data_IF_428141731047
#
_entry.id   IF_428141731047
#
_cell.length_a   1.000
_cell.length_b   1.000
_cell.length_c   1.000
_cell.angle_alpha   90.00
_cell.angle_beta   90.00
_cell.angle_gamma   90.00
#
_symmetry.space_group_name_H-M   'P 1'
#
loop_
_entity.id
_entity.type
_entity.pdbx_description
1 polymer ?
#
# COMPACT_ATOMS: atom_id res chain seq x y z
N UNK A 1 5.43 -16.10 -10.91
CA UNK A 1 4.38 -15.72 -10.72
C UNK A 1 4.07 -14.82 -11.78
N UNK A 2 2.91 -14.57 -12.34
CA UNK A 2 2.93 -13.49 -12.92
C UNK A 2 2.29 -12.16 -12.73
N UNK A 3 3.04 -11.46 -13.51
CA UNK A 3 3.55 -9.84 -13.38
C UNK A 3 1.65 -9.51 -13.52
N UNK A 4 1.11 -10.38 -13.99
CA UNK A 4 -0.13 -9.35 -13.89
C UNK A 4 -1.02 -9.61 -12.89
N UNK A 5 -1.07 -10.34 -11.27
CA UNK A 5 -1.10 -10.90 -10.16
C UNK A 5 -0.49 -9.52 -8.97
N UNK A 6 0.80 -9.40 -9.50
CA UNK A 6 2.00 -8.74 -9.17
C UNK A 6 0.42 -7.39 -8.97
N UNK A 7 0.41 -6.58 -10.25
CA UNK A 7 -0.29 -5.33 -10.56
C UNK A 7 -1.45 -4.88 -10.07
N UNK A 8 -2.41 -6.12 -10.00
CA UNK A 8 -3.56 -6.27 -9.50
C UNK A 8 -4.17 -6.25 -8.19
N UNK A 9 -3.11 -7.44 -7.28
CA UNK A 9 -3.37 -7.25 -5.96
C UNK A 9 -2.62 -6.11 -5.47
N UNK A 10 -0.91 -5.47 -5.82
CA UNK A 10 -0.34 -4.53 -4.95
C UNK A 10 -1.13 -3.38 -4.65
N UNK A 11 -2.09 -2.73 -4.89
CA UNK A 11 -3.00 -1.84 -4.86
C UNK A 11 -3.62 -1.76 -3.69
N UNK A 12 -4.63 -2.52 -3.47
CA UNK A 12 -5.82 -3.28 -2.40
C UNK A 12 -4.42 -3.68 -1.27
N UNK A 13 -3.05 -3.96 -1.66
CA UNK A 13 -1.97 -4.42 -0.26
C UNK A 13 -1.65 -3.40 0.03
N UNK A 14 -1.12 -2.15 -1.07
CA UNK A 14 -1.02 -1.05 -0.16
C UNK A 14 -1.81 -0.45 0.84
N UNK A 15 -3.23 -0.69 0.80
CA UNK A 15 -4.44 0.23 1.59
C UNK A 15 -3.79 -0.73 3.03
N UNK A 16 -3.92 -2.09 3.04
CA UNK A 16 -3.14 -3.26 3.63
C UNK A 16 -2.24 -2.72 4.56
N UNK A 17 -1.11 -2.64 3.96
CA UNK A 17 0.30 -2.47 4.33
C UNK A 17 0.15 -1.31 5.24
N UNK A 18 0.00 -0.13 4.93
CA UNK A 18 -0.20 1.00 5.67
C UNK A 18 -1.04 1.32 6.62
N UNK A 19 -2.48 0.01 6.62
CA UNK A 19 -3.21 -0.20 7.40
C UNK A 19 -2.47 -1.30 8.61
N UNK A 20 -1.51 -2.33 8.40
CA UNK A 20 -0.85 -3.64 9.13
C UNK A 20 0.00 -3.44 9.86
N UNK A 21 1.06 -2.01 8.95
CA UNK A 21 2.53 -2.23 9.25
C UNK A 21 2.91 -0.91 9.91
N UNK A 22 1.88 0.01 8.81
CA UNK A 22 2.57 1.41 9.39
C UNK A 22 1.66 2.35 10.63
N UNK A 23 0.28 1.81 10.54
CA UNK A 23 -0.38 1.59 12.09
C UNK A 23 -0.05 1.44 13.36
N UNK A 24 0.55 -0.06 13.68
CA UNK A 24 1.53 -0.39 14.92
C UNK A 24 2.67 0.59 14.70
N UNK A 25 3.57 0.89 14.02
CA UNK A 25 4.55 1.63 14.14
C UNK A 25 4.05 3.11 14.50
N UNK A 26 3.47 3.76 14.02
CA UNK A 26 2.46 5.23 14.56
C UNK A 26 1.82 5.01 15.66
N UNK A 27 1.45 3.76 16.07
CA UNK A 27 -0.03 3.90 17.33
C UNK A 27 0.61 4.11 18.25
N UNK A 28 2.46 3.63 18.52
CA UNK A 28 2.95 4.40 19.44
C UNK A 28 3.36 5.86 19.41
N UNK A 29 3.07 6.93 18.49
CA UNK A 29 3.55 8.10 18.77
C UNK A 29 2.25 8.85 18.18
N UNK A 30 1.01 8.34 17.55
CA UNK A 30 -0.30 8.97 17.15
C UNK A 30 -1.59 8.42 18.15
N UNK A 31 -2.69 9.29 17.61
CA UNK A 31 -4.08 9.48 18.26
C UNK A 31 -4.68 8.42 17.54
N UNK A 32 -5.87 7.89 18.10
CA UNK A 32 -6.95 7.19 17.13
C UNK A 32 -7.50 7.69 16.03
N UNK A 33 -7.73 8.88 16.52
CA UNK A 33 -8.42 10.03 15.05
C UNK A 33 -6.96 10.19 14.06
N UNK A 34 -5.66 10.58 14.51
CA UNK A 34 -4.84 10.62 13.50
C UNK A 34 -4.68 9.35 12.06
N UNK A 35 -4.92 8.12 13.22
CA UNK A 35 -4.53 7.26 12.48
C UNK A 35 -6.39 6.63 11.11
N UNK A 36 -6.99 7.18 11.65
CA UNK A 36 -8.29 7.10 10.79
C UNK A 36 -8.66 7.80 9.70
N UNK A 37 -7.41 9.45 10.05
CA UNK A 37 -7.25 9.85 8.98
C UNK A 37 -5.97 9.81 7.44
N UNK A 38 -5.25 9.21 8.62
CA UNK A 38 -4.30 8.33 7.62
C UNK A 38 -4.78 7.13 6.94
N UNK A 39 -5.59 6.32 7.16
CA UNK A 39 -6.23 5.32 6.52
C UNK A 39 -7.15 5.76 5.48
N UNK A 40 -8.07 6.46 5.91
CA UNK A 40 -8.79 7.46 4.77
C UNK A 40 -8.05 8.43 3.93
N UNK A 41 -7.37 8.94 3.94
CA UNK A 41 -6.43 9.25 2.83
C UNK A 41 -5.64 8.07 2.11
N UNK A 42 -5.39 7.38 2.55
CA UNK A 42 -4.64 6.38 1.69
C UNK A 42 -5.59 5.12 0.86
N UNK A 43 -6.51 5.34 1.28
CA UNK A 43 -7.62 4.13 0.20
C UNK A 43 -7.99 5.67 -0.56
N UNK A 44 -8.08 6.42 -0.30
CA UNK A 44 -8.63 8.06 -1.23
C UNK A 44 -7.07 7.53 -2.50
N UNK A 45 -5.92 7.67 -2.38
CA UNK A 45 -4.99 7.46 -3.09
C UNK A 45 -5.04 6.71 -3.75
N UNK A 46 -5.13 5.21 -2.97
CA UNK A 46 -5.27 3.82 -3.79
C UNK A 46 -6.22 3.96 -4.78
N UNK A 47 -7.48 4.32 -4.51
CA UNK A 47 -8.63 4.34 -5.14
C UNK A 47 -8.46 5.17 -6.39
N UNK A 48 -7.84 6.47 -6.72
CA UNK A 48 -7.81 7.09 -7.48
C UNK A 48 -6.54 6.99 -8.19
N UNK A 49 -5.44 6.25 -7.89
CA UNK A 49 -4.53 5.75 -8.49
C UNK A 49 -5.15 4.76 -9.09
N UNK A 50 -5.69 3.65 -9.30
CA UNK A 50 -6.66 2.61 -10.12
C UNK A 50 -7.37 3.60 -11.41
N UNK A 51 -8.18 4.30 -10.36
CA UNK A 51 -9.00 4.96 -11.51
C UNK A 51 -8.48 5.98 -12.75
N UNK A 52 -7.32 6.48 -12.37
CA UNK A 52 -6.83 6.92 -13.69
C UNK A 52 -5.53 6.02 -14.80
N UNK A 53 -5.12 5.09 -13.61
CA UNK A 53 -4.20 4.45 -14.35
C UNK A 53 -4.60 2.75 -14.41
N UNK A 54 -5.62 2.29 -15.83
CA UNK A 54 -5.92 1.49 -15.94
C UNK A 54 -5.80 0.47 -16.54
N UNK A 55 -4.56 0.50 -17.10
CA UNK A 55 -4.17 -0.33 -18.47
C UNK A 55 -2.37 -0.98 -17.76
N UNK A 56 -2.45 -2.20 -18.09
CA UNK A 56 -1.39 -3.27 -17.75
C UNK A 56 0.00 -2.80 -17.61
N UNK A 57 0.65 -2.93 -17.01
CA UNK A 57 2.20 -2.35 -17.09
C UNK A 57 2.07 -0.82 -15.76
N UNK A 58 1.19 -0.46 -15.70
CA UNK A 58 1.30 1.04 -15.27
C UNK A 58 1.61 0.47 -13.70
N UNK A 59 1.68 0.30 -12.97
CA UNK A 59 1.99 -0.32 -11.96
C UNK A 59 3.05 0.69 -10.90
N UNK A 60 3.89 1.24 -11.88
CA UNK A 60 5.07 2.24 -11.50
C UNK A 60 4.13 3.97 -11.17
N UNK A 61 3.46 4.22 -12.33
CA UNK A 61 2.54 5.32 -11.83
C UNK A 61 1.62 5.66 -11.09
N UNK A 62 1.23 4.36 -10.55
CA UNK A 62 0.73 4.03 -9.83
C UNK A 62 1.17 4.71 -8.60
N UNK A 63 2.22 3.64 -8.05
CA UNK A 63 3.18 3.91 -6.91
C UNK A 63 3.14 5.65 -6.81
N UNK A 64 3.68 6.04 -7.88
CA UNK A 64 3.86 7.19 -7.91
C UNK A 64 3.31 8.35 -7.72
N UNK A 65 2.01 8.38 -7.98
CA UNK A 65 0.80 9.03 -7.97
C UNK A 65 0.52 8.56 -5.99
N UNK A 66 0.43 7.09 -5.82
CA UNK A 66 0.25 7.48 -4.09
C UNK A 66 0.70 7.74 -3.49
N UNK A 67 2.48 7.81 -3.54
CA UNK A 67 3.48 9.14 -2.57
C UNK A 67 2.86 9.94 -2.88
N UNK A 68 3.14 10.39 -3.63
CA UNK A 68 2.79 12.16 -4.07
C UNK A 68 1.82 12.66 -3.62
N UNK A 69 0.91 12.14 -3.40
CA UNK A 69 -0.69 12.01 -2.98
C UNK A 69 -0.63 12.13 -1.25
N UNK A 70 -0.01 11.05 -1.09
CA UNK A 70 0.35 10.95 0.55
C UNK A 70 1.20 12.07 0.92
N UNK A 71 2.11 11.99 0.76
CA UNK A 71 2.97 13.47 0.69
C UNK A 71 2.68 14.96 0.84
N UNK A 72 1.60 14.70 -0.07
CA UNK A 72 0.86 16.26 -0.18
C UNK A 72 -0.34 16.32 0.94
N UNK A 73 -0.73 15.29 1.63
CA UNK A 73 -1.39 14.95 3.11
C UNK A 73 -0.59 15.36 4.26
N UNK A 74 0.64 15.42 4.36
CA UNK A 74 1.46 15.50 5.34
C UNK A 74 2.04 13.81 5.87
N UNK A 75 1.74 12.81 4.79
CA UNK A 75 2.14 11.56 5.45
C UNK A 75 3.29 11.33 4.23
N UNK A 76 4.29 11.51 5.16
CA UNK A 76 5.56 11.27 4.39
C UNK A 76 6.39 10.16 4.25
N UNK A 77 6.10 9.53 3.14
CA UNK A 77 6.61 8.14 2.94
C UNK A 77 7.48 8.47 1.37
N UNK A 78 8.67 7.63 1.22
CA UNK A 78 9.18 7.41 0.35
C UNK A 78 8.93 6.12 -1.32
N UNK A 79 9.24 6.27 -2.35
CA UNK A 79 9.43 5.37 -2.82
C UNK A 79 9.74 4.15 -2.50
N UNK A 80 10.90 4.08 -2.04
CA UNK A 80 12.03 3.33 -1.79
C UNK A 80 11.16 2.77 -0.62
N UNK A 81 10.71 3.60 0.30
CA UNK A 81 10.10 2.67 1.97
C UNK A 81 8.82 2.32 1.46
N UNK A 82 8.24 2.96 0.47
CA UNK A 82 6.82 1.82 -0.20
C UNK A 82 6.89 0.73 -0.67
N UNK A 83 8.49 0.40 -1.38
CA UNK A 83 8.45 -1.01 -2.19
C UNK A 83 8.93 -1.83 -1.02
N UNK A 84 9.52 -1.75 -0.04
CA UNK A 84 10.20 -2.40 0.90
C UNK A 84 8.46 -2.93 1.66
N UNK A 85 8.06 -2.34 1.92
CA UNK A 85 6.89 -2.48 3.13
C UNK A 85 6.01 -3.39 1.66
N UNK A 86 5.86 -3.12 0.41
CA UNK A 86 4.99 -4.43 -1.01
C UNK A 86 5.59 -5.65 -1.08
N UNK A 87 7.01 -5.42 -0.49
CA UNK A 87 7.81 -6.52 -1.01
C UNK A 87 7.59 -7.39 0.62
N UNK A 88 7.48 -6.63 1.63
CA UNK A 88 7.43 -7.63 2.82
C UNK A 88 6.21 -8.11 2.96
N UNK A 89 4.68 -7.38 2.76
CA UNK A 89 3.22 -8.03 2.19
C UNK A 89 3.38 -9.01 1.38
N UNK A 90 3.61 -8.88 0.44
CA UNK A 90 4.13 -10.41 -0.87
C UNK A 90 4.45 -11.46 0.23
N UNK A 91 5.53 -11.28 0.84
CA UNK A 91 6.40 -12.56 1.49
C UNK A 91 5.42 -13.12 2.71
N UNK A 92 4.72 -12.06 3.07
CA UNK A 92 3.93 -12.88 3.89
C UNK A 92 2.52 -13.31 3.14
N UNK A 93 2.17 -12.93 2.46
CA UNK A 93 1.05 -13.71 1.44
C UNK A 93 1.00 -14.65 1.21
N UNK A 94 2.99 -14.75 0.21
CA UNK A 94 3.08 -16.25 0.05
C UNK A 94 3.19 -17.22 1.09
N UNK A 95 3.57 -16.95 2.36
CA UNK A 95 3.67 -17.89 3.46
C UNK A 95 2.85 -17.98 3.92
N UNK A 96 1.62 -17.29 3.98
CA UNK A 96 -0.07 -17.76 4.10
C UNK A 96 -0.50 -18.42 3.16
N UNK A 97 -0.45 -18.56 1.95
CA UNK A 97 -0.85 -19.15 1.11
C UNK A 97 -0.30 -20.35 1.16
N UNK A 98 1.35 -20.68 1.43
CA UNK A 98 1.76 -22.03 1.58
C UNK A 98 0.96 -23.20 3.04
N UNK A 99 1.24 -21.97 4.32
CA UNK A 99 0.15 -22.35 5.40
C UNK A 99 -1.57 -23.32 4.99
N UNK A 100 -1.66 -22.66 3.73
CA UNK A 100 -3.46 -23.04 3.48
C UNK A 100 -3.12 -24.21 2.63
N UNK A 101 -2.04 -24.63 2.00
CA UNK A 101 -2.24 -25.25 1.17
C UNK A 101 -0.84 -26.68 2.26
N UNK A 102 -1.04 -26.68 3.23
CA UNK A 102 -0.90 -27.97 4.21
C UNK A 102 -1.67 -28.13 4.60
#
# INVERSE_FOLDING_TARGET
MNIDIVVKVLIPLLGAIITYLIVPFIKQKTTKEQRENIYFWVKVAVAAAEQIYKEKGQGKLKKEYVVDFLVSKGINITIQELDVLIEAAVKELNIAQEKLIE
#
